data_IF_925251187656
#
_entry.id   IF_925251187656
#
_cell.length_a   1.000
_cell.length_b   1.000
_cell.length_c   1.000
_cell.angle_alpha   90.00
_cell.angle_beta   90.00
_cell.angle_gamma   90.00
#
_symmetry.space_group_name_H-M   'P 1'
#
loop_
_entity.id
_entity.type
_entity.pdbx_description
1 polymer ?
#
# COMPACT_ATOMS: atom_id res chain seq x y z
N UNK A 1 -35.14 -8.41 -25.97
CA UNK A 1 -35.02 -7.79 -24.67
C UNK A 1 -36.27 -7.11 -24.13
N UNK A 2 -36.79 -7.15 -23.19
CA UNK A 2 -38.37 -6.49 -23.09
C UNK A 2 -37.88 -5.09 -23.32
N UNK A 3 -39.02 -4.74 -23.96
CA UNK A 3 -39.31 -3.09 -24.56
C UNK A 3 -39.07 -1.46 -22.83
N UNK A 4 -39.07 -2.44 -21.91
CA UNK A 4 -38.82 -1.90 -20.71
C UNK A 4 -37.42 -1.37 -20.56
N UNK A 5 -36.56 -2.50 -20.89
CA UNK A 5 -34.70 -2.63 -20.83
C UNK A 5 -34.76 -1.56 -22.15
N UNK A 6 -34.97 -1.84 -22.78
CA UNK A 6 -34.74 -0.36 -24.03
C UNK A 6 -35.41 0.72 -23.85
N UNK A 7 -36.41 0.92 -23.25
CA UNK A 7 -36.88 2.47 -22.56
C UNK A 7 -35.86 2.89 -21.42
N UNK A 8 -35.63 2.09 -20.72
CA UNK A 8 -34.35 2.31 -19.37
C UNK A 8 -33.06 2.96 -19.98
N UNK A 9 -32.73 2.10 -20.96
CA UNK A 9 -31.24 1.93 -21.51
C UNK A 9 -31.19 3.45 -22.65
N UNK A 10 -32.40 4.01 -23.45
CA UNK A 10 -32.43 5.00 -24.32
C UNK A 10 -32.42 6.31 -22.78
N UNK A 11 -33.46 6.45 -21.75
CA UNK A 11 -33.21 7.03 -20.78
C UNK A 11 -31.33 7.33 -20.52
N UNK A 12 -30.90 6.26 -20.10
CA UNK A 12 -29.77 6.44 -19.31
C UNK A 12 -28.70 7.12 -20.34
N UNK A 13 -28.97 6.94 -21.82
CA UNK A 13 -27.86 7.59 -22.43
C UNK A 13 -28.54 9.07 -22.59
N UNK A 14 -29.53 9.04 -22.70
CA UNK A 14 -30.19 10.70 -22.71
C UNK A 14 -29.73 11.55 -21.43
N UNK A 15 -29.72 11.00 -20.22
CA UNK A 15 -28.96 11.94 -19.22
C UNK A 15 -27.92 12.07 -19.06
N UNK A 16 -27.19 10.91 -19.48
CA UNK A 16 -25.32 10.97 -19.79
C UNK A 16 -24.82 12.47 -20.94
N UNK A 17 -26.15 12.06 -21.67
CA UNK A 17 -24.98 13.17 -22.60
C UNK A 17 -25.53 14.63 -22.20
N UNK A 18 -27.41 14.85 -21.36
CA UNK A 18 -27.37 16.08 -21.12
C UNK A 18 -26.36 16.40 -19.60
N UNK A 19 -25.49 15.61 -18.70
CA UNK A 19 -24.51 15.56 -17.93
C UNK A 19 -23.21 16.09 -18.51
N UNK A 20 -23.05 15.42 -19.64
CA UNK A 20 -21.65 16.21 -20.32
C UNK A 20 -21.83 17.40 -20.88
N UNK A 21 -23.11 17.91 -21.09
CA UNK A 21 -23.00 19.29 -21.51
C UNK A 21 -23.26 20.47 -20.63
N UNK A 22 -23.88 19.94 -19.34
CA UNK A 22 -23.75 20.69 -18.26
C UNK A 22 -21.99 20.85 -17.43
N UNK A 23 -21.16 19.97 -17.44
CA UNK A 23 -19.79 19.61 -17.38
C UNK A 23 -19.41 20.74 -17.95
N UNK A 24 -19.65 20.63 -19.12
CA UNK A 24 -18.78 21.48 -20.27
C UNK A 24 -18.92 22.89 -19.87
N UNK A 25 -19.88 23.03 -19.34
CA UNK A 25 -20.61 25.14 -19.27
C UNK A 25 -20.16 25.57 -18.46
N UNK A 26 -20.01 24.57 -17.33
CA UNK A 26 -19.31 24.84 -15.33
C UNK A 26 -17.38 24.48 -16.21
N UNK A 27 -16.86 24.06 -16.61
CA UNK A 27 -15.74 24.23 -17.25
C UNK A 27 -15.37 25.63 -17.87
N UNK A 28 -16.51 26.02 -18.30
CA UNK A 28 -16.24 27.18 -19.18
C UNK A 28 -16.76 28.09 -18.56
N UNK A 29 -17.53 28.64 -17.34
CA UNK A 29 -17.73 29.46 -16.44
C UNK A 29 -16.27 29.43 -15.39
N UNK A 30 -15.50 28.72 -15.23
CA UNK A 30 -14.39 28.42 -13.64
C UNK A 30 -13.75 29.28 -14.56
N UNK A 31 -13.29 29.00 -16.01
CA UNK A 31 -11.73 29.17 -16.61
C UNK A 31 -12.11 31.30 -16.67
N UNK A 32 -13.01 31.68 -16.23
CA UNK A 32 -13.23 33.04 -16.95
C UNK A 32 -12.96 34.19 -15.88
N UNK A 33 -12.79 33.73 -14.22
CA UNK A 33 -12.56 34.38 -12.87
C UNK A 33 -11.54 34.82 -12.37
N UNK A 34 -10.26 34.11 -13.25
CA UNK A 34 -9.32 35.40 -13.02
C UNK A 34 -8.38 36.16 -13.14
N UNK A 35 -9.18 36.95 -13.11
CA UNK A 35 -8.11 38.54 -13.37
C UNK A 35 -7.34 38.67 -11.95
N UNK A 36 -5.88 38.94 -11.95
CA UNK A 36 -4.89 39.48 -11.36
C UNK A 36 -4.93 40.94 -10.93
N UNK A 37 -5.03 41.56 -9.62
CA UNK A 37 -4.67 42.55 -9.23
C UNK A 37 -3.42 42.72 -8.89
N UNK A 38 -2.67 44.01 -9.37
CA UNK A 38 -1.22 44.66 -9.04
C UNK A 38 -1.47 44.76 -8.13
N UNK A 39 0.08 44.35 -7.72
CA UNK A 39 0.78 45.07 -6.40
C UNK A 39 1.40 46.72 -6.32
N UNK A 40 1.44 47.32 -5.90
CA UNK A 40 2.54 48.48 -5.78
C UNK A 40 3.29 48.28 -4.26
N UNK A 41 4.37 48.65 -4.79
CA UNK A 41 4.88 48.84 -3.78
C UNK A 41 5.28 49.89 -2.67
N UNK A 42 5.81 50.10 -1.61
CA UNK A 42 6.48 50.94 -0.56
C UNK A 42 7.60 50.45 0.14
N UNK A 43 8.25 50.70 -0.05
CA UNK A 43 9.88 50.75 0.41
C UNK A 43 9.91 52.20 1.82
N UNK A 44 10.39 51.01 2.79
CA UNK A 44 10.74 52.32 3.98
C UNK A 44 11.76 51.79 4.84
N UNK A 45 12.95 51.89 4.57
CA UNK A 45 13.78 51.68 5.37
C UNK A 45 13.80 52.45 7.11
N UNK A 46 14.57 51.80 7.78
CA UNK A 46 15.47 52.51 9.00
C UNK A 46 16.28 51.71 10.43
N UNK A 47 17.31 52.56 10.15
CA UNK A 47 18.55 51.29 10.59
C UNK A 47 17.91 51.21 12.27
N UNK A 48 19.49 50.27 13.25
CA UNK A 48 20.02 50.39 14.09
C UNK A 48 19.45 49.85 15.49
N UNK A 49 20.02 48.87 15.90
CA UNK A 49 21.09 48.71 16.97
C UNK A 49 20.30 48.43 17.91
N UNK A 50 20.42 47.34 18.80
CA UNK A 50 21.59 47.27 19.91
C UNK A 50 21.43 45.59 20.96
N UNK A 51 22.44 44.88 20.50
CA UNK A 51 22.84 43.87 21.47
C UNK A 51 22.16 43.52 22.84
N UNK A 52 21.48 42.37 22.96
CA UNK A 52 20.83 41.60 24.73
C UNK A 52 21.11 40.58 23.98
N UNK A 53 21.44 39.94 25.07
CA UNK A 53 22.14 38.32 25.27
C UNK A 53 20.52 37.67 25.74
N UNK A 54 20.09 36.46 25.14
CA UNK A 54 18.71 35.51 25.25
C UNK A 54 18.60 35.07 26.68
N UNK A 55 17.26 35.70 27.21
CA UNK A 55 16.39 34.86 28.45
C UNK A 55 15.67 33.63 27.60
N UNK A 56 15.95 32.32 27.71
CA UNK A 56 15.59 31.28 27.65
C UNK A 56 13.82 31.41 27.89
N UNK A 57 12.71 32.00 27.38
CA UNK A 57 11.48 31.49 27.27
C UNK A 57 11.04 30.31 26.54
N UNK A 58 10.63 29.39 27.03
CA UNK A 58 9.74 28.28 26.40
C UNK A 58 8.91 28.69 25.92
N UNK A 59 9.01 28.98 24.78
CA UNK A 59 7.55 28.80 23.65
C UNK A 59 7.75 27.71 22.54
N UNK A 60 6.79 27.14 22.99
CA UNK A 60 5.44 25.97 22.47
C UNK A 60 5.01 26.16 21.13
N UNK A 61 5.83 26.72 20.38
CA UNK A 61 5.48 27.39 18.86
C UNK A 61 5.98 26.14 17.75
N UNK A 62 5.03 25.90 17.28
CA UNK A 62 5.37 25.07 15.85
C UNK A 62 6.45 25.03 15.17
N UNK A 63 6.94 23.96 15.69
CA UNK A 63 8.80 23.13 15.36
C UNK A 63 8.31 23.51 13.47
N UNK A 64 9.10 24.70 12.73
CA UNK A 64 9.23 24.79 11.30
C UNK A 64 10.27 23.64 10.99
N UNK A 65 9.57 22.57 10.05
CA UNK A 65 10.84 21.79 10.05
C UNK A 65 11.83 22.48 9.36
N UNK A 66 13.11 22.71 9.93
CA UNK A 66 14.28 22.85 9.37
C UNK A 66 14.89 21.98 7.98
N UNK A 67 14.76 22.74 6.85
CA UNK A 67 14.94 21.95 5.42
C UNK A 67 16.40 22.52 5.58
N UNK A 68 17.36 21.08 5.66
CA UNK A 68 19.11 21.67 5.46
C UNK A 68 19.60 20.50 4.26
N UNK A 69 20.52 21.03 3.94
CA UNK A 69 20.97 19.96 3.38
C UNK A 69 22.45 19.03 3.84
N UNK A 70 22.19 17.47 3.60
CA UNK A 70 23.29 16.83 4.17
C UNK A 70 23.62 15.87 3.43
N UNK A 71 25.62 15.56 3.55
CA UNK A 71 25.62 14.73 3.03
C UNK A 71 25.43 13.38 3.02
N UNK A 72 25.81 12.74 2.20
CA UNK A 72 25.18 11.32 1.84
C UNK A 72 25.74 10.39 2.57
N UNK A 73 27.22 10.57 2.88
CA UNK A 73 28.33 10.22 3.98
C UNK A 73 27.62 9.96 5.44
N UNK A 74 26.87 10.91 5.89
CA UNK A 74 26.43 11.60 7.11
C UNK A 74 24.87 10.46 7.22
N UNK A 75 24.27 9.82 5.86
CA UNK A 75 23.12 9.31 6.11
C UNK A 75 23.09 7.86 6.18
N UNK A 76 23.05 7.43 7.41
CA UNK A 76 22.56 5.78 7.37
C UNK A 76 21.36 5.33 7.31
N UNK A 77 21.34 3.99 7.20
CA UNK A 77 19.81 3.30 6.58
C UNK A 77 18.85 3.26 8.46
N UNK A 78 17.90 2.65 8.21
CA UNK A 78 17.31 2.74 9.06
C UNK A 78 17.13 0.97 9.67
N UNK A 79 18.04 0.31 10.94
CA UNK A 79 17.99 -1.14 11.21
C UNK A 79 17.00 -2.14 10.70
N UNK A 80 17.21 -2.97 9.84
CA UNK A 80 16.21 -3.76 9.97
C UNK A 80 14.52 -3.58 9.00
N UNK A 81 14.76 -2.50 8.20
CA UNK A 81 13.73 -1.96 7.78
C UNK A 81 12.90 -3.41 6.34
N UNK A 82 11.56 -3.58 6.65
CA UNK A 82 11.03 -4.67 6.08
C UNK A 82 10.95 -4.14 4.64
N UNK A 83 11.53 -3.26 4.09
CA UNK A 83 11.23 -2.79 2.63
C UNK A 83 12.02 -2.81 1.49
N UNK A 84 11.86 -3.55 0.61
CA UNK A 84 12.58 -3.99 -0.07
C UNK A 84 12.94 -3.05 -1.25
N UNK A 85 14.05 -3.12 -1.85
CA UNK A 85 14.95 -1.86 -3.01
C UNK A 85 13.97 -1.57 -4.00
N UNK A 86 13.64 -0.41 -5.18
CA UNK A 86 12.52 -0.43 -6.10
C UNK A 86 13.54 -1.13 -7.07
N UNK A 87 12.45 -1.88 -8.12
CA UNK A 87 13.05 -2.60 -9.35
C UNK A 87 13.70 -1.52 -10.03
N UNK A 88 14.72 -2.47 -11.06
CA UNK A 88 15.64 -1.96 -11.88
C UNK A 88 15.18 -0.56 -12.28
N UNK A 89 13.97 -0.98 -13.04
CA UNK A 89 13.50 -0.08 -13.64
C UNK A 89 12.99 1.04 -13.05
N UNK A 90 12.12 1.22 -11.88
CA UNK A 90 12.10 2.32 -11.20
C UNK A 90 12.98 2.75 -10.47
N UNK A 91 13.92 2.26 -10.15
CA UNK A 91 15.45 3.18 -9.79
C UNK A 91 15.88 3.73 -11.09
N UNK A 92 16.11 3.26 -12.40
CA UNK A 92 16.57 3.90 -13.53
C UNK A 92 15.62 5.63 -14.21
N UNK A 93 14.30 5.13 -14.04
CA UNK A 93 13.38 6.34 -13.67
C UNK A 93 13.75 7.34 -12.89
N UNK A 94 13.86 6.85 -11.36
CA UNK A 94 14.08 7.97 -10.53
C UNK A 94 15.28 8.57 -10.87
N UNK A 95 16.33 7.83 -11.05
CA UNK A 95 17.65 8.45 -11.45
C UNK A 95 17.47 9.31 -12.11
N UNK A 96 17.72 9.14 -13.35
CA UNK A 96 16.75 10.38 -14.60
C UNK A 96 15.76 11.10 -13.85
N UNK A 97 14.96 11.07 -13.46
CA UNK A 97 14.46 12.28 -12.73
C UNK A 97 14.83 13.21 -12.24
N UNK A 98 16.01 12.42 -11.22
CA UNK A 98 16.64 13.56 -10.38
C UNK A 98 18.01 13.89 -11.23
N UNK A 99 18.38 13.34 -11.93
CA UNK A 99 19.62 13.77 -12.84
C UNK A 99 19.06 15.35 -13.67
N UNK A 100 17.77 15.32 -13.93
CA UNK A 100 16.92 16.62 -14.89
C UNK A 100 16.16 17.60 -13.72
N UNK A 101 15.93 17.20 -12.36
CA UNK A 101 14.95 17.78 -11.30
C UNK A 101 15.89 18.31 -9.94
N UNK A 102 16.56 17.57 -9.84
CA UNK A 102 17.23 17.25 -8.50
C UNK A 102 16.36 16.57 -7.58
N UNK A 103 16.56 16.71 -6.05
CA UNK A 103 15.52 16.33 -5.39
C UNK A 103 13.66 16.78 -4.86
N UNK A 104 12.89 16.56 -5.41
CA UNK A 104 12.00 17.52 -5.17
C UNK A 104 11.09 17.05 -4.11
N UNK A 105 11.17 16.06 -3.62
CA UNK A 105 10.52 15.78 -2.22
C UNK A 105 12.07 15.60 -1.15
N UNK A 106 11.75 16.29 -0.26
CA UNK A 106 13.03 16.14 1.28
C UNK A 106 13.13 15.06 1.48
N UNK A 107 14.07 14.40 2.11
CA UNK A 107 14.10 13.34 2.98
C UNK A 107 13.59 13.12 4.26
N UNK A 108 13.57 12.32 5.07
CA UNK A 108 13.10 12.66 6.68
C UNK A 108 13.85 11.84 7.41
N UNK A 109 14.80 12.65 8.26
CA UNK A 109 16.12 11.51 9.06
C UNK A 109 15.70 12.19 10.25
N UNK A 110 16.37 11.73 11.32
CA UNK A 110 16.58 11.81 12.64
C UNK A 110 17.55 11.96 13.67
N UNK A 111 18.38 13.19 13.76
CA UNK A 111 20.55 12.48 14.26
C UNK A 111 20.35 11.26 14.96
N UNK A 112 21.24 10.85 15.09
CA UNK A 112 22.20 9.30 15.77
C UNK A 112 23.33 10.29 16.99
N UNK A 113 23.77 9.68 17.90
CA UNK A 113 24.69 10.21 18.95
C UNK A 113 25.69 9.95 18.31
N UNK A 114 25.95 9.65 17.16
CA UNK A 114 27.61 9.13 16.63
C UNK A 114 27.70 10.58 15.47
N UNK A 115 26.52 11.53 15.42
CA UNK A 115 26.83 12.94 14.64
C UNK A 115 26.18 12.48 13.52
N UNK A 116 25.87 11.58 13.01
CA UNK A 116 25.28 11.30 11.63
C UNK A 116 23.34 11.03 12.49
N UNK A 117 22.74 10.63 10.39
CA UNK A 117 21.61 11.00 10.56
C UNK A 117 21.16 10.03 9.95
N UNK A 118 19.78 9.03 10.62
CA UNK A 118 19.49 7.99 10.45
C UNK A 118 18.03 8.20 9.30
N UNK A 119 17.83 7.65 8.45
CA UNK A 119 16.88 7.80 7.37
C UNK A 119 15.65 7.26 7.22
N UNK A 120 14.58 8.09 7.91
CA UNK A 120 13.01 7.65 8.07
C UNK A 120 12.45 7.46 7.14
N UNK A 121 12.30 8.30 5.91
CA UNK A 121 11.90 8.34 4.54
C UNK A 121 12.39 8.92 3.59
N UNK A 122 12.71 8.22 2.19
CA UNK A 122 13.44 8.57 1.50
C UNK A 122 14.95 7.54 1.01
N UNK A 123 14.94 6.15 1.24
CA UNK A 123 15.75 5.24 1.02
C UNK A 123 16.37 5.09 -0.60
N UNK A 124 15.03 5.19 -0.97
CA UNK A 124 15.31 4.62 -2.34
C UNK A 124 15.98 6.27 -3.09
N UNK A 125 15.63 7.17 -2.68
CA UNK A 125 15.78 8.80 -3.36
C UNK A 125 17.21 8.84 -3.20
N UNK A 126 18.20 8.29 -1.82
CA UNK A 126 19.06 8.51 -1.15
C UNK A 126 20.01 7.62 -2.24
N UNK A 127 19.35 6.24 -2.18
CA UNK A 127 20.51 5.68 -3.40
C UNK A 127 20.16 5.59 -4.71
N UNK A 128 19.25 6.14 -5.40
CA UNK A 128 19.54 6.81 -6.48
C UNK A 128 20.09 8.40 -7.03
N UNK A 129 20.23 9.13 -5.79
CA UNK A 129 20.94 10.13 -5.92
C UNK A 129 22.49 10.32 -6.24
N UNK A 130 22.59 8.93 -4.78
CA UNK A 130 24.38 8.57 -4.75
C UNK A 130 24.77 8.57 -6.23
N UNK A 131 23.94 7.36 -6.72
CA UNK A 131 23.95 7.21 -8.80
C UNK A 131 23.98 8.41 -9.65
N UNK A 132 22.96 9.21 -9.49
CA UNK A 132 23.00 10.22 -9.96
C UNK A 132 23.96 11.36 -10.33
N UNK A 133 25.13 11.11 -9.15
CA UNK A 133 26.17 11.55 -8.67
C UNK A 133 26.30 12.96 -7.49
N UNK A 134 24.61 13.02 -6.64
CA UNK A 134 24.65 14.16 -5.86
C UNK A 134 26.05 13.45 -4.87
N UNK A 135 26.07 14.37 -4.09
CA UNK A 135 27.07 14.42 -2.49
C UNK A 135 26.01 15.02 -1.39
N UNK A 136 24.96 15.58 -1.52
CA UNK A 136 24.62 16.49 -0.44
C UNK A 136 23.02 16.02 -0.83
N UNK A 137 22.27 16.14 0.26
CA UNK A 137 20.60 15.58 -0.21
C UNK A 137 19.75 16.72 0.91
N UNK A 138 18.39 17.25 0.68
CA UNK A 138 17.88 17.99 1.38
C UNK A 138 16.93 17.55 2.27
N UNK A 139 16.98 17.21 3.33
CA UNK A 139 16.56 16.71 4.31
C UNK A 139 15.72 17.83 5.42
N UNK A 140 14.96 16.95 5.58
CA UNK A 140 14.14 17.53 7.11
C UNK A 140 14.06 16.63 8.14
N UNK A 141 15.05 17.51 9.24
CA UNK A 141 15.18 16.90 10.79
C UNK A 141 13.87 16.68 11.28
N UNK A 142 13.22 15.28 12.24
CA UNK A 142 13.11 14.82 13.35
C UNK A 142 13.58 14.63 14.54
N UNK A 143 13.53 15.33 15.65
CA UNK A 143 13.79 14.67 16.87
C UNK A 143 12.54 13.95 17.63
N UNK A 144 12.75 12.83 17.34
CA UNK A 144 11.61 11.55 17.72
C UNK A 144 12.71 10.26 18.84
N UNK A 145 11.57 9.54 18.95
CA UNK A 145 11.53 8.83 19.85
C UNK A 145 12.06 7.06 18.59
N UNK A 146 12.61 6.00 18.99
CA UNK A 146 12.58 4.62 18.29
C UNK A 146 11.05 4.18 17.55
N UNK A 147 10.02 4.53 18.56
CA UNK A 147 9.28 3.98 18.24
C UNK A 147 8.13 4.66 17.14
N UNK A 148 8.31 6.29 17.23
CA UNK A 148 7.59 7.42 15.88
C UNK A 148 8.45 7.25 14.85
N UNK A 149 10.01 6.70 15.01
CA UNK A 149 10.91 6.93 14.21
C UNK A 149 10.34 5.56 13.03
N UNK A 150 10.03 4.04 13.65
CA UNK A 150 9.26 2.86 13.13
C UNK A 150 8.24 3.03 12.92
N UNK A 151 7.17 4.09 13.20
CA UNK A 151 5.98 4.10 12.58
C UNK A 151 5.93 5.42 11.52
N UNK A 152 7.03 6.21 11.32
CA UNK A 152 7.10 7.33 10.49
C UNK A 152 7.73 6.46 9.15
N UNK A 153 8.62 5.42 9.36
CA UNK A 153 8.85 4.42 8.30
C UNK A 153 8.14 3.78 7.61
N UNK A 154 7.49 2.90 8.48
CA UNK A 154 6.43 2.13 8.03
C UNK A 154 5.41 3.20 7.32
N UNK A 155 4.47 3.47 8.00
CA UNK A 155 3.48 4.57 7.12
C UNK A 155 4.11 5.00 6.17
N UNK A 156 4.91 6.16 6.06
CA UNK A 156 5.71 6.84 4.70
C UNK A 156 5.66 5.96 3.83
N UNK A 157 5.99 4.49 4.00
CA UNK A 157 6.31 3.22 2.81
C UNK A 157 5.03 2.99 2.35
N UNK A 158 3.70 2.59 3.57
CA UNK A 158 2.81 1.73 2.95
C UNK A 158 1.70 3.00 2.24
N UNK A 159 1.69 3.91 2.85
CA UNK A 159 0.93 5.24 1.70
C UNK A 159 1.79 5.53 0.52
N UNK A 160 2.56 5.50 0.60
CA UNK A 160 3.82 6.48 -0.39
C UNK A 160 3.58 4.83 -1.64
N UNK A 161 3.59 3.70 -1.31
CA UNK A 161 3.57 2.48 -2.32
C UNK A 161 2.26 2.18 -2.47
N UNK A 162 1.63 2.02 -4.02
CA UNK A 162 1.34 0.77 -4.26
C UNK A 162 1.43 -0.72 -4.65
N UNK A 163 2.72 -0.68 -4.56
CA UNK A 163 3.50 -1.95 -5.02
C UNK A 163 4.45 -2.29 -4.00
N UNK A 164 3.82 -2.91 -2.95
CA UNK A 164 4.13 -3.41 -2.22
C UNK A 164 4.13 -5.25 -2.10
N UNK A 165 5.28 -5.85 -1.56
CA UNK A 165 4.86 -7.07 -1.53
C UNK A 165 3.98 -7.58 -0.05
N UNK A 166 3.53 -8.70 -0.21
CA UNK A 166 2.89 -9.59 1.04
C UNK A 166 3.71 -9.37 2.24
N UNK A 167 5.12 -9.47 2.34
CA UNK A 167 5.92 -9.78 3.22
C UNK A 167 6.29 -8.66 4.07
N UNK A 168 6.23 -7.18 2.83
CA UNK A 168 6.93 -6.19 3.59
C UNK A 168 5.68 -5.67 4.36
N UNK A 169 4.04 -5.82 3.76
CA UNK A 169 3.09 -5.34 4.66
C UNK A 169 3.13 -6.01 5.99
N UNK A 170 3.47 -7.64 5.96
CA UNK A 170 3.23 -8.42 7.41
C UNK A 170 3.99 -8.06 8.49
N UNK A 171 5.58 -7.80 7.99
CA UNK A 171 6.43 -7.37 8.98
C UNK A 171 6.15 -5.98 9.30
N UNK A 172 6.00 -5.22 8.18
CA UNK A 172 5.33 -2.99 8.42
C UNK A 172 3.90 -3.28 9.52
N UNK A 173 3.05 -4.36 9.43
CA UNK A 173 1.59 -4.47 10.62
C UNK A 173 2.22 -5.00 11.61
N UNK A 174 3.01 -5.92 11.89
CA UNK A 174 3.82 -6.86 12.88
C UNK A 174 4.24 -5.85 13.67
N UNK A 175 5.12 -4.90 13.19
CA UNK A 175 5.95 -4.08 13.66
C UNK A 175 5.18 -3.09 14.39
N UNK A 176 4.18 -2.29 13.60
CA UNK A 176 3.10 -1.35 14.63
C UNK A 176 2.02 -1.89 15.51
N UNK A 177 1.56 -3.44 15.24
CA UNK A 177 1.09 -4.20 16.49
C UNK A 177 2.15 -4.02 17.84
N UNK A 178 3.44 -4.44 17.73
CA UNK A 178 4.16 -4.34 18.89
C UNK A 178 4.48 -3.02 19.59
N UNK A 179 4.18 -2.45 18.63
CA UNK A 179 4.36 -0.68 19.23
C UNK A 179 2.93 -0.02 19.45
N UNK A 180 2.27 -0.40 19.31
CA UNK A 180 0.55 -0.50 20.27
C UNK A 180 0.63 -1.00 21.54
N UNK A 181 1.11 -1.66 21.32
CA UNK A 181 0.98 -3.13 22.85
C UNK A 181 2.11 -2.60 23.89
N UNK A 182 3.06 -1.84 23.62
CA UNK A 182 4.25 -1.65 24.34
C UNK A 182 3.47 -0.08 24.69
N UNK A 183 2.82 0.61 23.99
CA UNK A 183 2.63 1.89 24.53
C UNK A 183 1.45 1.74 25.39
N UNK A 184 0.52 0.68 25.27
CA UNK A 184 -0.87 0.53 25.83
C UNK A 184 -1.66 1.64 25.42
N UNK A 185 -1.83 1.29 23.94
CA UNK A 185 -3.12 2.20 22.74
C UNK A 185 -4.08 1.63 23.11
N UNK A 186 -5.08 2.70 23.71
CA UNK A 186 -6.45 1.76 24.01
C UNK A 186 -7.63 1.35 22.98
N UNK A 187 -7.32 1.94 21.73
CA UNK A 187 -7.82 1.94 20.55
C UNK A 187 -7.67 0.68 20.30
N UNK A 188 -8.78 -0.03 19.17
CA UNK A 188 -8.87 -1.41 18.68
C UNK A 188 -7.61 -0.76 17.41
N UNK A 189 -6.55 -1.56 17.42
CA UNK A 189 -5.33 -1.83 16.30
C UNK A 189 -5.75 -2.04 15.04
N UNK A 190 -6.64 -2.74 15.17
CA UNK A 190 -7.50 -3.22 13.80
C UNK A 190 -8.65 -2.52 12.90
N UNK A 191 -9.00 -1.44 14.05
CA UNK A 191 -10.06 -0.49 13.57
C UNK A 191 -8.87 0.38 12.78
N UNK A 192 -8.07 0.76 13.55
CA UNK A 192 -7.34 2.40 13.28
C UNK A 192 -6.87 1.93 11.93
N UNK A 193 -6.00 0.69 11.79
CA UNK A 193 -4.95 0.43 10.57
C UNK A 193 -6.39 -0.19 9.46
N UNK A 194 -7.20 -0.58 9.69
CA UNK A 194 -8.38 -0.66 8.72
C UNK A 194 -8.92 0.48 7.89
N UNK A 195 -9.38 1.45 8.78
CA UNK A 195 -9.05 2.99 8.11
C UNK A 195 -7.51 3.65 7.37
N UNK A 196 -6.82 3.37 8.35
CA UNK A 196 -5.70 4.21 7.42
C UNK A 196 -5.61 3.10 6.03
N UNK A 197 -5.55 1.68 5.96
CA UNK A 197 -5.08 1.09 4.64
C UNK A 197 -6.32 0.76 4.15
N UNK A 198 -7.24 1.42 4.42
CA UNK A 198 -8.77 0.57 3.77
C UNK A 198 -8.72 -0.93 3.78
N UNK A 199 -8.79 -1.53 4.72
CA UNK A 199 -8.31 -3.25 4.73
C UNK A 199 -9.49 -3.51 5.89
N UNK A 200 -10.31 -4.54 5.64
CA UNK A 200 -10.68 -5.45 6.53
C UNK A 200 -10.19 -5.83 7.75
N UNK A 201 -10.81 -5.99 8.80
CA UNK A 201 -10.05 -6.68 9.65
C UNK A 201 -9.63 -8.21 9.40
N UNK A 202 -10.16 -9.12 9.05
CA UNK A 202 -9.67 -10.23 8.45
C UNK A 202 -8.50 -10.77 7.30
N UNK A 203 -8.40 -9.04 6.22
CA UNK A 203 -6.84 -8.92 5.60
C UNK A 203 -6.15 -8.53 6.70
N UNK A 204 -5.78 -7.69 7.59
CA UNK A 204 -4.96 -7.26 8.45
C UNK A 204 -4.14 -8.22 9.01
N UNK A 205 -5.46 -9.20 9.88
CA UNK A 205 -5.23 -10.67 10.18
C UNK A 205 -4.14 -11.73 9.42
N UNK A 206 -4.65 -11.27 7.97
CA UNK A 206 -4.10 -12.68 7.20
C UNK A 206 -2.62 -12.23 6.76
N UNK A 207 -2.38 -10.95 6.74
CA UNK A 207 -1.37 -10.15 6.81
C UNK A 207 -0.13 -10.63 7.81
N UNK A 208 -0.60 -9.98 9.27
CA UNK A 208 -0.27 -10.52 10.42
C UNK A 208 0.30 -12.11 10.47
N UNK A 209 -0.60 -13.07 9.74
CA UNK A 209 -0.25 -14.71 10.00
C UNK A 209 1.02 -15.00 9.20
N UNK A 210 1.25 -14.05 7.97
CA UNK A 210 1.89 -14.22 6.79
C UNK A 210 3.80 -14.41 7.83
N UNK A 211 3.39 -13.92 8.61
CA UNK A 211 4.70 -13.21 9.63
C UNK A 211 5.31 -14.90 10.32
N UNK A 212 4.81 -15.93 10.27
CA UNK A 212 4.85 -16.97 10.61
C UNK A 212 4.96 -18.18 9.28
N UNK A 213 5.27 -17.61 8.01
CA UNK A 213 5.98 -18.58 7.47
C UNK A 213 6.83 -18.75 6.80
N UNK A 214 7.27 -20.16 6.71
CA UNK A 214 8.99 -20.11 5.99
C UNK A 214 9.04 -19.31 5.12
N UNK A 215 10.53 -19.13 4.89
CA UNK A 215 10.96 -17.57 4.11
C UNK A 215 11.17 -17.86 2.73
N UNK A 216 10.73 -19.06 1.91
CA UNK A 216 10.40 -20.27 0.90
C UNK A 216 9.15 -20.05 0.54
N UNK A 217 8.09 -20.22 1.35
CA UNK A 217 6.71 -20.21 0.90
C UNK A 217 6.21 -18.98 0.82
N UNK A 218 7.13 -17.59 1.66
CA UNK A 218 6.63 -16.56 2.03
C UNK A 218 7.77 -15.68 0.70
N UNK A 219 8.53 -16.26 0.06
CA UNK A 219 9.14 -15.80 -1.32
C UNK A 219 7.88 -16.39 -2.26
N UNK A 220 6.91 -17.12 -2.62
CA UNK A 220 5.92 -17.73 -3.30
C UNK A 220 4.76 -17.22 -2.99
N UNK A 221 4.95 -16.31 -2.31
CA UNK A 221 3.23 -15.36 -2.04
C UNK A 221 3.70 -13.60 -2.22
N UNK A 222 5.19 -13.67 -1.97
CA UNK A 222 5.48 -12.38 -2.72
C UNK A 222 5.43 -12.39 -4.38
N UNK A 223 5.93 -13.41 -4.89
CA UNK A 223 5.80 -13.51 -6.22
C UNK A 223 4.27 -14.09 -6.78
N UNK A 224 3.51 -14.17 -5.85
CA UNK A 224 1.87 -14.35 -6.22
C UNK A 224 1.49 -15.96 -6.94
N UNK A 225 2.60 -16.80 -6.92
CA UNK A 225 2.53 -18.31 -6.94
C UNK A 225 1.80 -18.62 -6.19
N UNK A 226 1.67 -18.60 -4.47
CA UNK A 226 0.54 -18.75 -3.55
C UNK A 226 -0.33 -17.69 -3.30
N UNK A 227 -1.60 -17.66 -3.10
CA UNK A 227 -2.29 -16.66 -2.86
C UNK A 227 -1.95 -16.38 -1.10
N UNK A 228 -2.91 -14.44 -0.75
CA UNK A 228 -2.20 -14.27 0.45
C UNK A 228 -3.02 -15.38 1.46
N UNK A 229 -4.40 -15.77 1.41
CA UNK A 229 -5.24 -16.57 2.21
C UNK A 229 -4.88 -18.24 2.02
N UNK A 230 -3.88 -18.61 0.95
CA UNK A 230 -3.02 -19.66 1.36
C UNK A 230 -2.21 -19.67 1.81
N UNK A 231 -1.44 -18.89 1.68
CA UNK A 231 -0.42 -18.37 2.72
C UNK A 231 -0.86 -18.72 4.45
N UNK A 232 -1.75 -17.69 4.62
CA UNK A 232 -2.56 -17.71 5.81
C UNK A 232 -2.77 -18.79 6.35
N UNK A 233 -3.41 -19.94 5.58
CA UNK A 233 -3.57 -21.09 6.13
C UNK A 233 -2.12 -21.86 6.13
N UNK A 234 -1.58 -22.02 4.95
CA UNK A 234 0.21 -22.53 5.78
C UNK A 234 0.81 -22.51 6.95
N UNK A 235 0.88 -20.88 7.35
CA UNK A 235 1.14 -20.28 8.53
C UNK A 235 0.84 -21.03 9.86
N UNK A 236 -0.39 -21.97 9.64
CA UNK A 236 -0.51 -23.08 10.72
C UNK A 236 -0.13 -24.05 10.90
N UNK A 237 0.77 -24.59 9.80
CA UNK A 237 1.71 -25.68 10.30
C UNK A 237 3.05 -25.87 10.90
N UNK A 238 3.54 -26.29 11.49
CA UNK A 238 4.68 -26.62 12.41
C UNK A 238 6.04 -26.22 11.46
N UNK A 239 6.72 -25.35 11.76
CA UNK A 239 7.92 -25.16 11.05
C UNK A 239 8.77 -25.98 9.78
N UNK A 240 8.69 -27.92 10.97
CA UNK A 240 9.09 -28.78 9.88
C UNK A 240 8.38 -29.08 8.97
N UNK A 241 7.37 -29.13 9.11
CA UNK A 241 6.04 -29.68 7.89
C UNK A 241 6.83 -28.27 6.83
N UNK A 242 6.08 -27.00 6.86
CA UNK A 242 6.60 -25.61 6.18
C UNK A 242 7.80 -26.29 5.51
N UNK A 243 8.70 -26.23 6.21
CA UNK A 243 10.30 -26.51 5.22
C UNK A 243 10.09 -27.78 4.53
N UNK A 244 9.77 -28.82 4.91
CA UNK A 244 9.50 -30.07 4.35
C UNK A 244 8.46 -30.09 2.91
N UNK A 245 7.17 -29.26 2.88
CA UNK A 245 6.59 -28.83 2.38
C UNK A 245 7.08 -27.88 0.78
N UNK A 246 7.71 -26.78 1.23
CA UNK A 246 8.84 -25.43 1.17
C UNK A 246 9.63 -26.69 -0.11
N UNK A 247 10.09 -27.70 0.53
CA UNK A 247 11.27 -28.53 0.11
C UNK A 247 10.72 -29.14 -1.58
N UNK A 248 9.50 -29.75 -1.39
CA UNK A 248 8.84 -30.24 -2.45
C UNK A 248 8.52 -29.37 -3.74
N UNK A 249 7.96 -28.18 -3.47
CA UNK A 249 7.32 -26.96 -4.50
C UNK A 249 8.04 -26.33 -4.66
N UNK A 250 9.13 -26.29 -3.85
CA UNK A 250 9.81 -24.75 -4.63
C UNK A 250 11.70 -25.38 -5.24
N UNK A 251 12.27 -25.28 -6.37
CA UNK A 251 11.57 -23.91 -7.30
C UNK A 251 10.74 -24.20 -8.19
N UNK A 252 10.19 -25.74 -8.77
CA UNK A 252 9.47 -26.49 -9.33
C UNK A 252 7.96 -26.43 -8.85
N UNK A 253 6.92 -24.94 -8.97
CA UNK A 253 6.14 -24.92 -8.36
C UNK A 253 5.12 -25.43 -8.88
N UNK A 254 4.66 -26.59 -8.04
CA UNK A 254 2.99 -27.01 -8.15
C UNK A 254 2.45 -26.47 -7.65
N UNK A 255 1.42 -25.82 -8.39
CA UNK A 255 0.23 -25.34 -7.64
C UNK A 255 -0.15 -26.16 -6.83
N UNK A 256 -0.76 -25.59 -5.29
CA UNK A 256 -1.23 -25.95 -4.19
C UNK A 256 -2.78 -25.04 -4.63
N UNK A 257 -3.96 -26.39 -4.29
CA UNK A 257 -5.09 -25.74 -4.65
C UNK A 257 -5.74 -25.15 -3.05
N UNK A 258 -6.66 -25.47 -3.07
CA UNK A 258 -7.46 -24.99 -1.57
C UNK A 258 -7.80 -26.12 -0.96
N UNK A 259 -8.22 -26.95 -1.62
CA UNK A 259 -8.20 -28.72 -1.04
C UNK A 259 -7.09 -28.83 -0.26
N UNK A 260 -5.98 -29.38 -0.96
CA UNK A 260 -5.03 -29.87 -0.64
C UNK A 260 -4.17 -28.85 0.92
N UNK A 261 -4.33 -27.31 0.56
CA UNK A 261 -3.93 -26.62 2.08
C UNK A 261 -4.78 -26.89 3.18
N UNK A 262 -5.88 -26.62 2.33
CA UNK A 262 -7.01 -27.31 3.98
C UNK A 262 -6.62 -28.66 4.38
N UNK A 263 -6.57 -30.01 3.36
CA UNK A 263 -5.98 -30.92 4.35
C UNK A 263 -4.97 -31.15 4.81
N UNK A 264 -3.87 -30.05 4.51
CA UNK A 264 -2.39 -30.12 5.31
C UNK A 264 -2.48 -29.37 6.38
N UNK A 265 -3.29 -28.29 6.58
CA UNK A 265 -3.97 -27.85 8.04
C UNK A 265 -4.73 -28.55 8.93
N UNK A 266 -5.82 -29.65 8.40
CA UNK A 266 -6.29 -30.20 9.17
C UNK A 266 -5.55 -31.65 9.69
N UNK A 267 -4.40 -32.09 8.97
CA UNK A 267 -3.83 -33.20 9.19
C UNK A 267 -2.85 -33.15 10.30
N UNK A 268 -2.37 -31.55 10.28
CA UNK A 268 -1.26 -30.70 11.43
C UNK A 268 -1.90 -30.02 12.57
N UNK A 269 -3.07 -29.65 12.43
CA UNK A 269 -3.56 -29.45 14.08
C UNK A 269 -4.00 -31.11 14.65
N UNK A 270 -4.11 -32.06 13.79
CA UNK A 270 -4.21 -33.39 15.03
C UNK A 270 -2.92 -34.13 14.76
N UNK A 271 -1.77 -33.11 14.35
CA UNK A 271 -0.43 -34.17 14.92
C UNK A 271 0.03 -35.10 14.27
N UNK A 272 -0.86 -35.35 12.91
CA UNK A 272 -0.83 -36.63 11.97
C UNK A 272 -0.30 -36.25 10.55
N UNK A 273 0.36 -35.05 10.51
CA UNK A 273 0.62 -34.47 9.27
C UNK A 273 2.45 -35.25 9.44
N UNK A 274 2.92 -36.00 8.46
CA UNK A 274 3.98 -36.82 8.32
C UNK A 274 4.37 -36.08 6.75
N UNK A 275 5.64 -36.87 6.51
CA UNK A 275 6.10 -36.03 5.10
C UNK A 275 5.66 -36.79 3.90
N UNK A 276 5.34 -38.42 4.59
CA UNK A 276 4.52 -39.42 3.61
C UNK A 276 3.36 -39.00 3.18
N UNK A 277 2.25 -38.35 4.25
CA UNK A 277 0.83 -38.29 4.58
C UNK A 277 1.19 -36.17 3.60
N UNK A 278 2.35 -36.10 3.82
CA UNK A 278 2.31 -34.29 2.71
C UNK A 278 2.72 -34.45 1.20
N UNK A 279 3.55 -35.39 0.82
CA UNK A 279 3.55 -36.50 -0.45
C UNK A 279 2.18 -36.77 -0.75
N UNK A 280 0.91 -37.91 -0.55
CA UNK A 280 0.10 -38.27 -0.20
C UNK A 280 -0.86 -37.21 -1.02
N UNK A 281 -1.29 -36.07 0.03
CA UNK A 281 -1.97 -34.93 -0.33
C UNK A 281 -1.15 -34.32 -1.45
N UNK A 282 -0.14 -34.07 -2.07
CA UNK A 282 0.24 -33.13 -2.99
C UNK A 282 -0.03 -34.15 -4.42
N UNK A 283 0.16 -35.39 -4.16
CA UNK A 283 -0.51 -36.41 -5.48
C UNK A 283 -1.87 -36.28 -5.74
N UNK A 284 -2.34 -36.45 -5.01
CA UNK A 284 -4.41 -36.65 -4.70
C UNK A 284 -4.07 -35.42 -5.81
N UNK A 285 -4.42 -35.68 -6.92
CA UNK A 285 -5.39 -34.71 -8.02
C UNK A 285 -6.72 -34.36 -7.70
N UNK A 286 -7.13 -33.34 -7.05
CA UNK A 286 -8.50 -33.11 -6.98
C UNK A 286 -9.04 -33.46 -7.86
N UNK A 287 -10.24 -33.90 -7.89
CA UNK A 287 -11.09 -33.94 -8.99
C UNK A 287 -11.49 -32.45 -9.36
N UNK A 288 -11.01 -31.47 -10.81
CA UNK A 288 -11.16 -30.33 -10.83
C UNK A 288 -11.86 -29.45 -10.40
N UNK A 289 -11.28 -28.45 -9.33
CA UNK A 289 -11.84 -27.76 -8.46
C UNK A 289 -12.49 -26.76 -9.59
N UNK A 290 -13.48 -26.52 -9.66
CA UNK A 290 -14.36 -25.49 -10.81
C UNK A 290 -13.75 -24.31 -10.03
N UNK A 291 -12.65 -23.46 -11.19
CA UNK A 291 -11.91 -22.46 -10.51
C UNK A 291 -13.38 -21.82 -9.98
N UNK A 292 -13.06 -21.18 -8.45
CA UNK A 292 -13.32 -20.24 -7.88
C UNK A 292 -13.58 -19.00 -8.40
N UNK A 293 -13.89 -18.65 -9.24
CA UNK A 293 -14.37 -17.50 -10.28
C UNK A 293 -15.09 -16.56 -9.15
N UNK A 294 -14.44 -16.13 -8.28
CA UNK A 294 -14.68 -15.41 -7.01
C UNK A 294 -15.55 -14.07 -7.13
N UNK A 295 -16.56 -14.42 -6.33
CA UNK A 295 -17.23 -13.24 -6.33
C UNK A 295 -16.70 -11.32 -6.61
N UNK A 296 -17.38 -11.34 -8.01
CA UNK A 296 -16.32 -10.29 -8.04
C UNK A 296 -17.77 -9.02 -7.53
N UNK A 297 -16.94 -8.21 -6.05
CA UNK A 297 -17.96 -7.61 -5.32
C UNK A 297 -17.27 -5.93 -5.78
N UNK A 298 -18.24 -5.26 -5.98
CA UNK A 298 -18.25 -3.73 -6.42
C UNK A 298 -18.63 -3.37 -5.08
N UNK A 299 -18.28 -2.27 -4.55
CA UNK A 299 -18.94 -1.51 -3.65
C UNK A 299 -19.76 -0.38 -3.92
N UNK A 300 -20.88 -0.03 -3.29
CA UNK A 300 -22.20 0.94 -3.29
C UNK A 300 -21.57 2.00 -3.95
N UNK A 301 -20.82 2.74 -3.82
CA UNK A 301 -19.83 3.52 -4.07
C UNK A 301 -19.73 3.27 -5.90
N UNK A 302 -18.88 2.03 -5.74
CA UNK A 302 -18.56 2.28 -7.74
C UNK A 302 -19.50 1.86 -8.47
N UNK A 303 -20.45 1.20 -7.60
CA UNK A 303 -22.08 1.15 -8.54
C UNK A 303 -22.61 2.07 -8.88
N UNK A 304 -22.85 2.68 -7.57
CA UNK A 304 -23.89 4.22 -7.65
C UNK A 304 -23.07 5.28 -8.80
N UNK A 305 -21.94 5.01 -8.94
CA UNK A 305 -21.25 5.80 -10.16
C UNK A 305 -22.22 5.54 -11.48
N UNK A 306 -22.78 4.49 -11.63
CA UNK A 306 -22.70 3.57 -13.33
C UNK A 306 -24.06 3.95 -13.51
N UNK A 307 -25.02 3.60 -11.53
CA UNK A 307 -26.02 2.82 -11.72
C UNK A 307 -27.54 3.56 -10.77
N UNK A 308 -27.15 4.97 -11.13
CA UNK A 308 -27.76 5.97 -10.27
C UNK A 308 -28.94 6.27 -10.33
N UNK A 309 -29.68 5.54 -11.82
CA UNK A 309 -31.14 5.57 -11.83
C UNK A 309 -31.74 4.06 -11.37
N UNK A 310 -30.95 3.55 -10.73
CA UNK A 310 -31.55 2.07 -10.55
C UNK A 310 -31.95 1.79 -8.67
N UNK A 311 -33.20 1.69 -8.89
CA UNK A 311 -33.43 1.89 -7.14
C UNK A 311 -33.40 0.60 -6.12
N UNK A 312 -32.56 -0.86 -6.81
CA UNK A 312 -32.44 -1.63 -5.80
C UNK A 312 -30.99 -2.59 -6.42
N UNK A 313 -30.05 -2.92 -5.75
CA UNK A 313 -28.95 -3.93 -6.25
C UNK A 313 -29.36 -4.93 -7.08
N UNK A 314 -30.87 -5.95 -6.97
CA UNK A 314 -31.55 -6.78 -7.77
C UNK A 314 -31.74 -6.61 -8.91
N UNK A 315 -31.87 -5.10 -8.99
CA UNK A 315 -32.21 -4.33 -10.53
C UNK A 315 -30.68 -4.46 -11.23
N UNK A 316 -29.84 -3.77 -10.42
CA UNK A 316 -28.23 -3.61 -11.04
C UNK A 316 -28.07 -4.72 -11.61
N UNK A 317 -28.10 -5.93 -11.02
CA UNK A 317 -27.56 -7.44 -10.96
C UNK A 317 -28.37 -7.88 -12.45
N UNK A 318 -29.48 -8.16 -12.46
CA UNK A 318 -30.36 -7.82 -13.59
C UNK A 318 -29.75 -7.58 -14.74
N UNK A 319 -29.66 -5.98 -14.83
CA UNK A 319 -29.23 -5.26 -15.69
C UNK A 319 -26.99 -5.90 -16.20
N UNK A 320 -26.92 -6.10 -15.19
CA UNK A 320 -25.31 -6.72 -15.82
C UNK A 320 -25.72 -7.78 -15.95
N UNK A 321 -26.21 -9.04 -15.91
CA UNK A 321 -27.03 -9.94 -16.22
C UNK A 321 -27.07 -9.87 -17.91
N UNK A 322 -27.44 -9.40 -18.03
CA UNK A 322 -28.37 -9.35 -19.27
C UNK A 322 -27.39 -8.51 -20.25
N UNK A 323 -26.88 -7.44 -19.64
CA UNK A 323 -25.69 -7.29 -20.59
C UNK A 323 -24.59 -8.23 -21.15
N UNK A 324 -24.37 -9.05 -19.98
CA UNK A 324 -23.16 -10.15 -20.13
C UNK A 324 -23.48 -10.97 -21.01
N UNK A 325 -24.57 -11.38 -20.89
CA UNK A 325 -25.48 -12.00 -22.18
C UNK A 325 -25.60 -11.81 -23.20
N UNK A 326 -25.87 -10.74 -23.46
CA UNK A 326 -26.36 -9.98 -24.84
C UNK A 326 -25.11 -9.84 -25.17
N UNK A 327 -23.63 -9.42 -24.56
CA UNK A 327 -22.48 -9.69 -25.01
C UNK A 327 -21.55 -10.95 -25.37
N UNK A 328 -21.85 -11.60 -24.67
CA UNK A 328 -21.04 -13.01 -24.96
C UNK A 328 -22.00 -14.01 -25.19
N UNK A 329 -23.59 -13.91 -25.50
CA UNK A 329 -24.26 -14.89 -25.74
C UNK A 329 -24.42 -15.30 -27.36
N UNK A 330 -23.70 -14.35 -28.29
CA UNK A 330 -23.39 -14.33 -29.55
C UNK A 330 -22.07 -15.23 -29.79
N UNK A 331 -21.47 -15.58 -28.87
CA UNK A 331 -19.63 -15.73 -28.96
C UNK A 331 -20.17 -17.57 -28.88
N UNK A 332 -20.78 -18.53 -28.60
CA UNK A 332 -21.43 -19.63 -28.22
C UNK A 332 -21.56 -20.21 -29.89
#
# INVERSE_FOLDING_TARGET
MSEQIQQLFKKALQNRNKEEEKNKVEELEENNSQQIPEVKEDIKTIEDSKTEEPKVEEDLEDSKEKRIMISIDKLEDFPNQPFKPYSEEKQAEMIESIKINGIIQDLIVRPLPNGKYQILSGHNRRDCAKIAGLTELPCKIKYIEDDDASLILIDSNLIQRKDFFPSEMAKGLLIKKEIYKRRNVKSDFFEEIGKEQNMSRGNIQRYLRLNYLNSKLLEMVDSKEINIKLGEELSFLKDEEQEFLASLIYPNVQKLTTSQVKRLREESSVDNLTEDKIIEILEKKDAEEKEDKGDVTFSSEELNKYFKDFGTTEEIKEFIIVMLEAYFGNKV
#
